data_IF_350116951406
#
_entry.id   IF_350116951406
#
_cell.length_a   1.000
_cell.length_b   1.000
_cell.length_c   1.000
_cell.angle_alpha   90.00
_cell.angle_beta   90.00
_cell.angle_gamma   90.00
#
_symmetry.space_group_name_H-M   'P 1'
#
loop_
_entity.id
_entity.type
_entity.pdbx_description
1 polymer ?
#
# COMPACT_ATOMS: atom_id res chain seq x y z
N UNK A 1 -2.87 10.63 -0.97
CA UNK A 1 -2.07 11.31 -1.11
C UNK A 1 -1.17 10.33 0.05
N UNK A 2 0.21 10.84 -0.20
CA UNK A 2 1.13 9.93 0.97
C UNK A 2 1.04 9.88 2.34
N UNK A 3 0.95 9.34 3.11
CA UNK A 3 1.18 8.82 4.48
C UNK A 3 1.98 10.05 5.29
N UNK A 4 3.36 10.18 4.66
CA UNK A 4 4.36 10.71 5.31
C UNK A 4 3.89 12.21 5.02
N UNK A 5 3.08 12.71 3.57
CA UNK A 5 2.77 14.20 3.48
C UNK A 5 1.67 14.45 5.02
N UNK A 6 0.62 13.65 5.36
CA UNK A 6 -0.27 13.89 5.94
C UNK A 6 0.26 14.20 7.68
N UNK A 7 1.48 13.20 7.61
CA UNK A 7 1.63 13.16 9.07
C UNK A 7 2.89 14.33 9.41
N UNK A 8 3.49 15.00 8.29
CA UNK A 8 4.52 15.87 8.20
C UNK A 8 3.50 17.30 8.26
N UNK A 9 2.35 17.61 8.36
CA UNK A 9 1.83 18.33 8.06
C UNK A 9 2.03 19.37 9.59
N UNK A 10 1.92 18.56 10.95
CA UNK A 10 2.10 20.01 11.70
C UNK A 10 3.69 20.45 12.05
N UNK A 11 4.86 19.36 11.74
CA UNK A 11 6.26 20.18 11.34
C UNK A 11 5.78 21.43 10.51
N UNK A 12 5.43 21.26 9.51
CA UNK A 12 5.28 22.55 8.09
C UNK A 12 4.55 23.78 9.13
N UNK A 13 3.29 22.89 9.68
CA UNK A 13 2.45 24.48 10.03
C UNK A 13 3.08 25.35 11.79
N UNK A 14 3.99 24.14 12.44
CA UNK A 14 5.14 25.08 13.16
C UNK A 14 6.00 25.89 12.49
N UNK A 15 6.68 25.38 11.18
CA UNK A 15 7.74 26.78 10.51
C UNK A 15 6.70 27.33 10.28
N UNK A 16 5.42 27.59 9.80
CA UNK A 16 4.85 28.64 9.05
C UNK A 16 4.94 29.74 10.02
N UNK A 17 4.45 29.26 11.92
CA UNK A 17 3.84 30.06 12.83
C UNK A 17 5.35 30.54 13.36
N UNK A 18 6.19 29.67 13.20
CA UNK A 18 7.52 30.25 13.80
C UNK A 18 7.90 31.83 12.69
N UNK A 19 7.93 31.17 11.50
CA UNK A 19 8.26 32.74 10.33
C UNK A 19 7.03 33.84 10.93
N UNK A 20 6.08 33.77 10.98
CA UNK A 20 4.66 34.65 11.02
C UNK A 20 5.13 35.56 12.09
N UNK A 21 6.28 34.81 13.77
CA UNK A 21 6.41 35.11 14.52
C UNK A 21 7.73 35.93 14.66
N UNK A 22 8.70 35.89 13.91
CA UNK A 22 9.25 36.76 13.48
C UNK A 22 10.90 35.96 14.17
N UNK A 23 10.82 34.50 14.23
CA UNK A 23 11.38 33.58 14.88
C UNK A 23 12.34 32.73 13.90
N UNK A 24 13.56 32.30 14.51
CA UNK A 24 14.26 31.30 13.59
C UNK A 24 13.46 29.74 13.76
N UNK A 25 13.06 29.31 12.42
CA UNK A 25 12.51 27.89 12.09
C UNK A 25 13.42 27.03 12.53
N UNK A 26 12.71 25.89 13.15
CA UNK A 26 13.07 24.86 13.35
C UNK A 26 13.15 23.56 12.08
N UNK A 27 14.09 23.47 11.21
CA UNK A 27 13.92 22.82 9.54
C UNK A 27 14.64 21.12 9.98
N UNK A 28 14.78 20.50 11.13
CA UNK A 28 14.81 19.24 11.82
C UNK A 28 13.93 18.57 10.93
N UNK A 29 14.44 17.50 10.54
CA UNK A 29 12.88 16.22 9.95
C UNK A 29 13.28 15.01 10.36
N UNK A 30 12.22 14.50 10.82
CA UNK A 30 12.49 12.93 11.47
C UNK A 30 12.86 12.26 10.23
N UNK A 31 13.03 10.45 10.23
CA UNK A 31 13.12 9.73 9.00
C UNK A 31 11.89 9.89 8.53
N UNK A 32 12.19 9.54 6.78
CA UNK A 32 10.74 9.27 5.95
C UNK A 32 9.94 7.94 6.65
N UNK A 33 10.34 7.08 7.63
CA UNK A 33 9.39 6.07 7.76
C UNK A 33 8.53 5.85 8.53
N UNK A 34 8.44 7.59 9.40
CA UNK A 34 7.95 7.74 10.57
C UNK A 34 8.03 9.36 11.31
N UNK A 35 6.81 10.01 11.46
CA UNK A 35 6.65 10.85 11.87
C UNK A 35 7.98 11.58 12.96
N UNK A 36 8.04 12.83 13.21
CA UNK A 36 8.92 13.38 14.07
C UNK A 36 8.05 12.74 15.70
N UNK A 37 9.04 12.11 16.75
CA UNK A 37 8.16 11.91 17.87
C UNK A 37 7.60 13.50 18.78
N UNK A 38 8.44 14.16 18.19
CA UNK A 38 7.52 15.49 18.90
C UNK A 38 6.38 16.02 18.92
N UNK A 39 5.60 15.51 17.40
CA UNK A 39 4.38 15.54 16.77
C UNK A 39 3.26 14.44 17.40
N UNK A 40 3.85 13.48 17.80
CA UNK A 40 3.19 12.29 18.37
C UNK A 40 1.83 12.58 18.70
N UNK A 41 1.74 14.12 19.34
CA UNK A 41 0.66 14.19 20.41
C UNK A 41 -0.39 14.89 19.36
N UNK A 42 0.12 15.84 18.37
CA UNK A 42 -0.54 16.51 17.47
C UNK A 42 -1.12 15.74 16.34
N UNK A 43 -1.07 14.03 16.11
CA UNK A 43 -1.26 12.82 15.29
C UNK A 43 -1.91 11.86 15.77
N UNK A 44 -2.28 11.94 17.25
CA UNK A 44 -3.55 11.00 18.12
C UNK A 44 -4.47 11.25 17.68
N UNK A 45 -5.04 9.60 17.60
CA UNK A 45 -6.70 9.72 16.85
C UNK A 45 -5.94 9.45 15.59
N UNK A 46 -5.50 8.96 14.84
CA UNK A 46 -5.04 9.25 13.34
C UNK A 46 -4.23 7.55 13.72
N UNK A 47 -3.83 7.14 12.17
CA UNK A 47 -3.29 6.05 11.81
C UNK A 47 -1.90 6.25 11.20
N UNK A 48 -1.51 7.79 11.17
CA UNK A 48 -0.43 8.97 10.75
C UNK A 48 1.06 8.79 11.37
N UNK A 49 0.71 8.36 13.03
CA UNK A 49 2.22 8.37 13.96
C UNK A 49 2.84 6.41 13.97
N UNK A 50 2.03 5.49 14.47
CA UNK A 50 1.76 4.06 14.66
C UNK A 50 1.00 3.53 14.43
N UNK A 51 -0.17 3.93 13.38
CA UNK A 51 -1.15 3.29 12.72
C UNK A 51 -1.35 2.04 11.91
N UNK A 52 -2.27 1.11 11.14
CA UNK A 52 -1.91 -0.04 11.12
C UNK A 52 -1.57 1.13 9.09
N UNK A 53 -0.54 -0.11 9.09
CA UNK A 53 0.67 -0.04 8.11
C UNK A 53 1.51 1.09 7.77
N UNK A 54 2.02 1.42 9.09
CA UNK A 54 3.01 2.24 9.46
C UNK A 54 4.11 1.41 9.97
N UNK A 55 5.51 2.19 9.86
CA UNK A 55 7.09 1.02 10.00
C UNK A 55 6.80 1.33 11.71
N UNK A 56 7.71 -0.24 12.10
CA UNK A 56 7.86 -0.67 13.54
C UNK A 56 8.93 -0.86 13.53
N UNK A 57 9.35 -1.01 14.58
CA UNK A 57 10.87 -2.22 14.88
C UNK A 57 10.49 -3.04 16.09
N UNK A 58 11.24 -4.01 15.85
CA UNK A 58 11.25 -4.98 16.99
C UNK A 58 12.79 -6.20 17.16
N UNK A 59 14.12 -5.31 16.36
CA UNK A 59 15.37 -5.37 16.92
C UNK A 59 15.59 -5.08 18.53
N UNK A 60 16.73 -5.23 18.53
CA UNK A 60 17.31 -4.83 19.89
C UNK A 60 18.13 -3.11 19.72
N UNK A 61 18.22 -2.13 18.67
CA UNK A 61 18.76 -0.90 18.42
C UNK A 61 17.49 0.05 19.44
N UNK A 62 18.40 0.53 20.61
CA UNK A 62 17.77 1.31 21.63
C UNK A 62 17.14 2.32 20.74
N UNK A 63 17.85 2.91 19.64
CA UNK A 63 17.30 4.36 18.52
C UNK A 63 15.93 4.09 18.23
N UNK A 64 15.59 3.10 18.19
CA UNK A 64 14.23 2.80 17.83
C UNK A 64 12.98 2.32 18.62
N UNK A 65 13.80 2.17 20.08
CA UNK A 65 12.68 1.21 21.28
C UNK A 65 11.27 2.16 21.20
N UNK A 66 10.98 3.52 20.81
CA UNK A 66 9.95 3.89 20.61
C UNK A 66 8.98 3.36 19.37
N UNK A 67 9.92 2.71 18.51
CA UNK A 67 8.79 2.16 16.91
C UNK A 67 7.79 1.17 17.11
N UNK A 68 6.74 1.40 17.83
CA UNK A 68 6.13 0.22 18.41
C UNK A 68 4.32 0.53 17.69
N UNK A 69 4.13 -0.11 17.84
CA UNK A 69 2.39 -0.27 16.99
C UNK A 69 1.17 0.33 17.76
N UNK A 70 0.65 0.58 17.69
CA UNK A 70 -0.92 1.66 18.40
C UNK A 70 -1.57 0.07 18.50
N UNK A 71 -2.79 0.97 19.13
CA UNK A 71 -3.39 -0.47 20.26
C UNK A 71 -4.06 -1.28 18.79
N UNK A 72 -4.34 -2.40 19.04
CA UNK A 72 -4.92 -3.65 18.31
C UNK A 72 -3.80 -3.84 16.95
N UNK A 73 -2.92 -3.71 16.65
CA UNK A 73 -2.00 -3.87 15.86
C UNK A 73 -0.94 -4.64 16.63
N UNK A 74 0.26 -5.03 15.61
CA UNK A 74 0.99 -5.94 16.21
C UNK A 74 2.63 -5.07 15.09
N UNK A 75 3.37 -5.64 15.64
CA UNK A 75 4.77 -5.25 14.63
C UNK A 75 5.04 -6.23 14.13
N UNK A 76 5.35 -6.64 12.39
CA UNK A 76 5.58 -7.83 11.78
C UNK A 76 6.38 -7.66 10.22
N UNK A 77 7.18 -8.76 10.61
CA UNK A 77 8.14 -8.56 9.14
C UNK A 77 8.02 -8.89 7.88
N UNK A 78 7.22 -8.26 7.52
CA UNK A 78 6.71 -8.14 5.76
C UNK A 78 7.41 -8.45 4.79
N UNK A 79 8.63 -7.75 4.73
CA UNK A 79 10.20 -7.88 4.32
C UNK A 79 10.82 -7.95 5.17
N UNK A 80 11.53 -9.00 5.52
CA UNK A 80 12.67 -9.12 5.91
C UNK A 80 13.88 -8.83 5.46
N UNK A 81 14.94 -8.08 5.96
CA UNK A 81 16.18 -7.65 5.15
C UNK A 81 17.44 -8.05 6.32
N UNK A 82 18.55 -8.61 5.76
CA UNK A 82 19.79 -8.48 6.60
C UNK A 82 20.68 -7.47 6.74
N UNK A 83 20.06 -6.06 5.86
CA UNK A 83 20.70 -4.97 5.80
C UNK A 83 19.89 -4.00 6.71
N UNK A 84 18.23 -4.44 6.73
CA UNK A 84 17.96 -3.61 7.77
C UNK A 84 16.84 -4.94 8.82
N UNK A 85 17.62 -4.91 9.52
CA UNK A 85 17.07 -6.38 10.31
C UNK A 85 16.28 -5.18 11.64
N UNK A 86 15.64 -6.38 11.73
CA UNK A 86 14.63 -5.43 12.84
C UNK A 86 13.39 -4.95 12.64
N UNK A 87 12.93 -4.05 11.39
CA UNK A 87 11.65 -3.38 11.03
C UNK A 87 10.99 -4.62 10.14
N UNK A 88 9.83 -3.80 10.28
CA UNK A 88 8.93 -4.42 10.35
C UNK A 88 7.61 -3.36 10.14
N UNK A 89 6.45 -3.59 9.83
CA UNK A 89 5.02 -3.11 9.43
C UNK A 89 3.65 -3.00 10.42
N UNK A 90 3.16 -2.48 10.99
CA UNK A 90 2.20 -2.44 11.86
C UNK A 90 1.21 -2.80 11.04
N UNK A 91 0.12 -4.62 11.52
CA UNK A 91 -0.64 -5.28 11.18
C UNK A 91 -1.42 -5.45 12.31
N UNK A 92 -2.78 -5.94 11.60
CA UNK A 92 -3.54 -6.06 12.80
C UNK A 92 -3.26 -7.59 13.93
N UNK A 93 -3.71 -7.43 14.91
CA UNK A 93 -3.48 -8.72 15.44
C UNK A 93 -4.66 -9.64 14.99
N UNK A 94 -5.42 -9.25 15.12
CA UNK A 94 -6.74 -10.60 14.71
C UNK A 94 -5.98 -11.29 13.17
N UNK A 95 -5.25 -10.50 12.67
CA UNK A 95 -4.26 -11.35 11.17
C UNK A 95 -5.47 -11.90 10.20
N UNK A 96 -6.65 -11.09 9.68
CA UNK A 96 -7.50 -11.11 8.74
C UNK A 96 -8.27 -10.15 8.49
N UNK A 97 -7.37 -9.05 8.81
CA UNK A 97 -8.62 -7.28 8.34
C UNK A 97 -8.35 -7.21 6.98
N UNK A 98 -9.42 -6.62 5.95
CA UNK A 98 -9.01 -6.24 5.08
C UNK A 98 -8.19 -5.14 4.62
N UNK A 99 -6.78 -5.32 3.68
CA UNK A 99 -5.68 -4.89 3.87
C UNK A 99 -4.51 -5.39 4.67
N UNK A 100 -4.57 -6.34 5.82
CA UNK A 100 -3.13 -6.79 5.70
C UNK A 100 -2.25 -8.04 4.67
N UNK A 101 -1.53 -7.90 5.03
CA UNK A 101 -0.56 -9.02 4.21
C UNK A 101 -0.72 -10.60 4.54
N UNK A 102 -0.69 -10.86 3.04
CA UNK A 102 -1.25 -12.50 3.48
C UNK A 102 0.42 -12.75 2.74
N UNK A 103 1.48 -12.10 2.54
CA UNK A 103 2.78 -12.94 1.98
C UNK A 103 3.76 -12.42 3.31
N UNK A 104 4.07 -13.21 3.16
CA UNK A 104 5.76 -12.58 4.19
C UNK A 104 7.15 -13.34 3.36
N UNK A 105 8.06 -12.27 3.36
CA UNK A 105 9.01 -12.90 2.95
C UNK A 105 10.25 -11.91 3.55
N UNK A 106 11.51 -12.07 2.56
CA UNK A 106 12.81 -11.91 3.30
C UNK A 106 13.48 -11.45 1.73
N UNK A 107 14.33 -10.17 1.65
CA UNK A 107 14.58 -9.79 0.08
C UNK A 107 16.27 -9.96 0.81
N UNK A 108 16.45 -10.90 0.29
CA UNK A 108 18.43 -11.57 -0.06
C UNK A 108 19.12 -10.88 -0.77
N UNK A 109 20.09 -10.82 -1.30
CA UNK A 109 20.98 -10.02 -1.63
C UNK A 109 22.37 -10.95 -2.01
N UNK A 110 22.76 -11.20 -3.16
CA UNK A 110 23.92 -11.80 -2.90
C UNK A 110 25.48 -10.76 -3.87
N UNK A 111 24.92 -9.96 -4.47
CA UNK A 111 25.65 -8.66 -4.77
C UNK A 111 25.07 -7.47 -5.05
N UNK A 112 25.67 -5.81 -4.97
CA UNK A 112 24.60 -4.77 -5.37
C UNK A 112 23.83 -4.59 -6.38
N UNK A 113 22.62 -4.79 -6.03
CA UNK A 113 21.81 -4.71 -7.09
C UNK A 113 21.08 -6.25 -7.75
N UNK A 114 21.59 -6.76 -6.85
CA UNK A 114 20.74 -8.34 -6.91
C UNK A 114 20.13 -9.10 -6.30
N UNK A 115 19.28 -7.97 -5.76
CA UNK A 115 18.04 -7.96 -5.24
C UNK A 115 16.74 -9.15 -5.42
N UNK A 116 16.67 -10.37 -4.54
CA UNK A 116 15.62 -11.30 -4.68
C UNK A 116 14.88 -10.95 -3.78
N UNK A 117 13.70 -11.06 -3.86
CA UNK A 117 12.21 -11.63 -2.91
C UNK A 117 12.12 -12.73 -2.59
N UNK A 118 12.57 -13.69 -1.41
CA UNK A 118 12.59 -14.74 -0.90
C UNK A 118 10.91 -14.64 0.06
N UNK A 119 9.78 -15.59 -0.51
CA UNK A 119 8.88 -15.82 0.24
C UNK A 119 9.11 -16.81 1.29
N UNK A 120 8.50 -16.60 2.22
CA UNK A 120 8.85 -17.26 3.35
C UNK A 120 7.19 -18.31 3.69
N UNK A 121 6.30 -17.12 3.66
CA UNK A 121 4.66 -17.36 3.87
C UNK A 121 3.84 -16.62 2.73
N UNK A 122 2.68 -17.65 1.98
CA UNK A 122 2.55 -19.43 2.56
C UNK A 122 4.07 -20.02 1.74
N UNK A 123 4.53 -20.85 2.56
CA UNK A 123 5.83 -21.64 1.79
C UNK A 123 5.56 -22.47 0.44
N UNK A 124 5.94 -21.63 -0.67
CA UNK A 124 6.33 -22.38 -1.98
C UNK A 124 7.38 -22.26 -2.43
N UNK A 125 8.39 -21.77 -2.26
CA UNK A 125 9.72 -21.05 -2.21
C UNK A 125 10.43 -22.34 -2.41
N UNK A 126 11.33 -22.94 -3.26
CA UNK A 126 12.74 -23.94 -2.43
C UNK A 126 13.39 -22.92 -3.02
N UNK A 127 14.57 -22.82 -2.38
CA UNK A 127 15.98 -21.85 -2.83
C UNK A 127 15.55 -20.24 -3.42
N UNK A 128 14.63 -19.76 -2.63
CA UNK A 128 14.40 -18.09 -2.74
C UNK A 128 13.62 -18.34 -4.27
N UNK A 129 14.09 -19.34 -5.40
CA UNK A 129 12.85 -19.63 -6.69
C UNK A 129 11.63 -20.07 -6.30
N UNK A 130 10.92 -19.76 -6.79
CA UNK A 130 9.12 -19.54 -6.68
C UNK A 130 9.12 -20.51 -7.33
N UNK A 131 8.36 -22.19 -6.70
CA UNK A 131 7.99 -23.02 -7.99
C UNK A 131 6.46 -23.17 -7.92
N UNK A 132 6.20 -22.60 -9.24
CA UNK A 132 4.96 -22.11 -9.97
C UNK A 132 4.31 -23.33 -9.51
N UNK A 133 4.42 -24.82 -9.55
CA UNK A 133 3.47 -25.83 -9.37
C UNK A 133 3.10 -25.66 -7.84
N UNK A 134 3.78 -25.35 -7.00
CA UNK A 134 3.77 -25.29 -5.50
C UNK A 134 3.15 -23.23 -5.39
N UNK A 135 2.92 -22.97 -6.06
CA UNK A 135 2.81 -21.06 -5.39
C UNK A 135 1.07 -21.56 -5.84
N UNK A 136 0.25 -21.57 -4.61
CA UNK A 136 -0.72 -21.48 -4.21
C UNK A 136 -1.27 -20.24 -3.72
N UNK A 137 -2.62 -19.82 -3.98
CA UNK A 137 -2.83 -19.03 -3.22
C UNK A 137 -3.11 -19.24 -2.28
N UNK A 138 -2.46 -18.19 -1.05
CA UNK A 138 -2.70 -18.28 0.32
C UNK A 138 -3.61 -18.84 0.92
N UNK A 139 -3.77 -19.90 1.82
CA UNK A 139 -5.00 -20.60 2.15
C UNK A 139 -5.79 -19.39 3.08
N UNK A 140 -6.76 -18.44 3.10
CA UNK A 140 -7.38 -17.46 3.61
C UNK A 140 -9.11 -18.47 4.03
N UNK A 141 -8.84 -18.81 5.07
CA UNK A 141 -9.87 -19.19 5.76
C UNK A 141 -11.48 -18.54 5.28
N UNK A 142 -11.21 -17.43 5.25
CA UNK A 142 -12.50 -16.58 4.74
C UNK A 142 -13.21 -16.65 3.48
N UNK A 143 -14.14 -17.36 3.30
CA UNK A 143 -15.21 -17.15 2.45
C UNK A 143 -15.20 -15.71 1.68
N UNK A 144 -15.36 -15.55 0.37
CA UNK A 144 -15.51 -14.23 -0.33
C UNK A 144 -14.16 -13.47 0.12
N UNK A 145 -13.19 -13.93 0.16
CA UNK A 145 -11.42 -13.17 0.83
C UNK A 145 -10.81 -13.68 -0.44
N UNK A 146 -9.70 -12.92 -1.26
CA UNK A 146 -9.04 -13.23 -2.08
C UNK A 146 -7.73 -12.36 -1.60
N UNK A 147 -6.47 -12.39 -2.09
CA UNK A 147 -4.86 -11.75 -2.04
C UNK A 147 -4.88 -11.53 -3.48
N UNK A 148 -4.70 -9.75 -3.11
CA UNK A 148 -3.77 -8.91 -4.33
C UNK A 148 -2.88 -9.33 -4.03
N UNK A 149 -1.93 -10.12 -5.00
CA UNK A 149 -0.48 -10.79 -4.77
C UNK A 149 -0.13 -11.28 -6.21
N UNK A 150 1.39 -11.37 -5.98
CA UNK A 150 1.85 -12.04 -7.20
C UNK A 150 1.64 -13.27 -7.29
N UNK A 151 1.04 -13.82 -8.40
CA UNK A 151 0.82 -15.01 -8.63
C UNK A 151 2.15 -15.54 -10.10
N UNK A 152 2.54 -16.63 -9.50
CA UNK A 152 3.34 -17.21 -10.86
C UNK A 152 2.64 -18.55 -11.52
N UNK A 153 1.71 -19.12 -10.74
CA UNK A 153 1.27 -20.13 -11.08
C UNK A 153 0.32 -20.32 -12.21
N UNK A 154 -0.18 -18.96 -12.90
CA UNK A 154 -0.97 -18.32 -13.74
C UNK A 154 -0.24 -17.95 -14.96
N UNK A 155 0.58 -18.68 -15.96
CA UNK A 155 1.46 -17.66 -17.00
C UNK A 155 0.56 -16.55 -17.91
N UNK A 156 -0.82 -17.42 -17.99
CA UNK A 156 -2.35 -16.40 -18.32
C UNK A 156 -2.36 -14.79 -17.81
N UNK A 157 -2.33 -15.15 -16.30
CA UNK A 157 -2.56 -13.89 -15.48
C UNK A 157 -1.35 -12.67 -15.67
N UNK A 158 -1.64 -11.98 -16.33
CA UNK A 158 -0.88 -10.59 -16.84
C UNK A 158 -1.08 -9.44 -15.80
N UNK A 159 -1.96 -9.38 -14.60
CA UNK A 159 -2.00 -8.94 -14.01
C UNK A 159 -1.19 -9.51 -12.52
N UNK A 160 0.43 -8.18 -12.56
CA UNK A 160 1.20 -8.15 -11.39
C UNK A 160 0.50 -8.03 -10.15
N UNK A 161 1.05 -8.39 -9.23
CA UNK A 161 0.78 -8.49 -7.57
C UNK A 161 2.62 -8.08 -7.01
N UNK A 162 2.11 -7.24 -5.74
CA UNK A 162 3.45 -6.92 -4.83
C UNK A 162 3.76 -8.47 -4.07
N UNK A 163 5.18 -8.47 -3.76
CA UNK A 163 5.50 -8.83 -2.47
C UNK A 163 4.72 -8.48 -1.47
N UNK A 164 4.01 -9.42 -0.54
CA UNK A 164 3.45 -9.03 0.81
C UNK A 164 1.80 -8.53 0.69
N UNK A 165 1.61 -9.25 -0.56
CA UNK A 165 0.49 -8.86 -0.76
C UNK A 165 -0.77 -8.71 -0.26
N UNK A 166 -2.02 -7.82 -0.39
CA UNK A 166 -2.66 -7.80 0.46
C UNK A 166 -4.42 -8.45 0.76
N UNK A 167 -4.61 -8.63 1.99
CA UNK A 167 -6.20 -9.16 1.82
C UNK A 167 -7.07 -8.23 1.35
N UNK A 168 -8.17 -8.91 0.18
CA UNK A 168 -9.42 -8.23 0.05
C UNK A 168 -10.52 -8.94 -0.05
N UNK A 169 -11.91 -8.49 -0.39
CA UNK A 169 -12.68 -8.63 -0.67
C UNK A 169 -13.34 -9.38 -1.78
N UNK A 170 -13.70 -10.58 -2.59
CA UNK A 170 -13.32 -10.46 -3.95
C UNK A 170 -14.82 -9.86 -4.54
N UNK A 171 -16.02 -9.61 -3.79
CA UNK A 171 -16.74 -8.51 -3.98
C UNK A 171 -17.17 -6.81 -3.50
N UNK A 172 -18.02 -6.23 -3.54
CA UNK A 172 -18.08 -5.11 -2.74
C UNK A 172 -19.54 -5.64 -1.80
N UNK A 173 -20.31 -6.91 -1.81
CA UNK A 173 -21.16 -7.02 -0.54
C UNK A 173 -20.66 -7.33 0.66
N UNK A 174 -21.71 -6.76 1.63
CA UNK A 174 -21.17 -7.20 2.64
C UNK A 174 -19.93 -6.80 3.34
N UNK A 175 -19.28 -5.57 3.17
CA UNK A 175 -18.11 -5.15 3.36
C UNK A 175 -17.86 -4.92 4.76
N UNK A 176 -16.91 -5.10 5.44
CA UNK A 176 -16.21 -4.92 6.85
C UNK A 176 -16.03 -3.36 6.86
N UNK A 177 -16.08 -2.96 8.12
CA UNK A 177 -15.90 -1.52 8.58
C UNK A 177 -14.69 -0.91 8.11
N UNK A 178 -13.62 -1.52 8.01
CA UNK A 178 -12.15 -1.20 7.35
C UNK A 178 -12.06 -1.04 6.07
N UNK A 179 -13.10 -1.69 5.35
CA UNK A 179 -13.16 -1.50 3.86
C UNK A 179 -14.27 -0.80 3.05
N UNK A 180 -13.57 -0.68 1.72
CA UNK A 180 -15.39 -0.03 0.99
C UNK A 180 -15.10 -0.28 -0.32
N UNK A 181 -16.07 -0.19 -1.24
CA UNK A 181 -15.51 -0.83 -2.53
C UNK A 181 -15.15 -0.05 -3.58
N UNK A 182 -13.70 -0.54 -4.20
CA UNK A 182 -12.96 -0.41 -5.23
C UNK A 182 -13.02 -1.03 -6.69
N UNK A 183 -12.15 -0.54 -7.67
CA UNK A 183 -11.55 -0.94 -9.02
C UNK A 183 -10.30 -1.53 -8.84
N UNK A 184 -10.16 -2.47 -9.40
CA UNK A 184 -8.67 -3.50 -9.35
C UNK A 184 -8.62 -3.24 -10.65
N UNK A 185 -7.60 -3.43 -11.69
CA UNK A 185 -7.53 -3.95 -12.78
C UNK A 185 -7.53 -5.28 -13.30
N UNK A 186 -8.43 -5.38 -14.15
CA UNK A 186 -8.24 -7.32 -14.51
C UNK A 186 -7.40 -7.30 -15.77
N UNK A 187 -6.95 -9.04 -16.31
CA UNK A 187 -6.04 -10.00 -17.14
C UNK A 187 -6.85 -8.75 -18.37
N UNK A 188 -5.90 -8.31 -18.96
CA UNK A 188 -5.87 -7.55 -20.31
C UNK A 188 -6.07 -5.75 -20.35
N UNK A 189 -6.30 -5.18 -18.90
CA UNK A 189 -5.68 -3.76 -19.09
C UNK A 189 -4.51 -3.30 -19.29
N UNK A 190 -3.94 -3.79 -19.29
CA UNK A 190 -2.64 -2.68 -20.06
C UNK A 190 -2.12 -3.39 -21.46
N UNK A 191 -2.78 -4.13 -21.76
CA UNK A 191 -3.08 -4.23 -23.15
C UNK A 191 -3.76 -3.46 -24.08
N UNK A 192 -4.83 -3.33 -23.10
CA UNK A 192 -5.72 -2.06 -23.65
C UNK A 192 -5.19 -0.30 -23.97
N UNK A 193 -4.82 -0.32 -22.54
CA UNK A 193 -3.71 1.12 -22.18
C UNK A 193 -2.80 1.11 -23.84
N UNK A 194 -2.15 0.14 -23.72
CA UNK A 194 -0.79 0.01 -24.91
C UNK A 194 -1.46 -0.07 -25.94
N UNK A 195 -2.70 -0.28 -26.57
CA UNK A 195 -3.32 -0.42 -27.72
C UNK A 195 -3.62 1.26 -28.16
N UNK A 196 -4.13 2.25 -27.34
CA UNK A 196 -3.97 3.35 -27.26
C UNK A 196 -5.80 3.74 -27.39
N UNK A 197 -6.08 3.08 -26.61
CA UNK A 197 -7.69 3.19 -26.40
C UNK A 197 -7.98 3.80 -25.30
N UNK A 198 -9.16 4.72 -25.19
CA UNK A 198 -9.38 5.66 -24.47
C UNK A 198 -9.45 5.02 -22.83
N UNK A 199 -9.03 5.82 -22.45
CA UNK A 199 -8.22 5.37 -20.78
C UNK A 199 -10.29 5.10 -19.93
N UNK A 200 -10.98 5.68 -19.84
CA UNK A 200 -12.48 5.33 -19.46
C UNK A 200 -12.90 4.06 -19.90
N UNK A 201 -12.61 3.83 -21.48
CA UNK A 201 -13.14 2.86 -21.83
C UNK A 201 -11.73 1.42 -21.18
N UNK A 202 -11.06 1.60 -20.97
CA UNK A 202 -10.23 0.33 -20.00
C UNK A 202 -10.32 0.55 -18.84
N UNK A 203 -10.52 1.62 -18.17
CA UNK A 203 -10.95 1.24 -16.86
C UNK A 203 -12.55 0.87 -16.31
N UNK A 204 -13.46 1.34 -17.82
CA UNK A 204 -14.95 0.16 -17.45
C UNK A 204 -14.60 -0.91 -17.55
N UNK A 205 -14.06 -1.31 -18.78
CA UNK A 205 -14.31 -2.68 -19.35
C UNK A 205 -13.03 -3.56 -18.93
N UNK A 206 -11.66 -3.13 -18.43
CA UNK A 206 -10.91 -3.92 -17.97
C UNK A 206 -10.41 -3.64 -16.47
N UNK A 207 -11.62 -3.16 -15.68
CA UNK A 207 -11.40 -3.26 -14.20
C UNK A 207 -13.00 -4.42 -13.22
N UNK A 208 -12.29 -4.84 -12.68
CA UNK A 208 -13.30 -5.52 -11.96
C UNK A 208 -13.26 -4.59 -10.27
N UNK A 209 -14.99 -4.88 -9.54
CA UNK A 209 -15.06 -4.02 -8.35
C UNK A 209 -14.39 -5.21 -7.44
N UNK A 210 -13.99 -4.76 -6.04
CA UNK A 210 -13.61 -5.79 -4.78
C UNK A 210 -13.70 -5.00 -3.74
N UNK A 211 -13.90 -5.26 -2.50
CA UNK A 211 -13.95 -4.85 -1.22
C UNK A 211 -12.22 -4.51 -0.84
N UNK A 212 -11.51 -3.01 -0.72
CA UNK A 212 -10.31 -2.43 -0.57
C UNK A 212 -10.11 -1.77 0.45
N UNK A 213 -9.33 -1.84 1.00
CA UNK A 213 -8.86 -1.10 2.68
C UNK A 213 -9.58 0.08 1.87
N UNK A 214 -10.26 0.72 3.09
CA UNK A 214 -10.37 2.12 2.97
C UNK A 214 -9.16 2.67 3.32
N UNK A 215 -9.42 4.27 3.01
CA UNK A 215 -8.32 4.89 3.17
C UNK A 215 -8.50 6.61 3.63
N UNK A 216 -7.87 8.06 4.03
CA UNK A 216 -8.34 9.46 4.59
C UNK A 216 -7.22 9.82 4.69
N UNK A 217 -7.06 11.04 5.10
CA UNK A 217 -5.96 11.83 5.82
C UNK A 217 -5.29 11.52 6.72
N UNK A 218 -5.96 10.95 7.33
CA UNK A 218 -6.13 10.75 8.85
C UNK A 218 -5.56 8.85 9.03
N UNK A 219 -6.43 7.97 8.22
CA UNK A 219 -6.15 6.46 7.72
C UNK A 219 -5.75 6.57 6.87
N UNK A 220 -4.15 6.36 6.61
CA UNK A 220 -3.64 5.90 5.33
C UNK A 220 -3.58 4.57 5.49
N UNK A 221 -3.36 4.53 3.47
CA UNK A 221 -2.84 2.73 3.59
C UNK A 221 -1.08 2.16 3.75
N UNK A 222 -0.93 1.43 4.12
CA UNK A 222 0.60 0.81 4.11
C UNK A 222 1.46 1.03 2.99
N UNK A 223 2.79 1.41 3.82
CA UNK A 223 3.37 2.21 2.78
C UNK A 223 4.09 1.66 1.70
N UNK A 224 3.64 0.67 1.29
CA UNK A 224 3.97 -0.09 -0.25
C UNK A 224 2.29 0.13 -1.21
N UNK A 225 1.31 0.72 -0.33
CA UNK A 225 0.49 0.94 -0.66
C UNK A 225 -0.43 2.66 -1.27
N UNK A 226 -1.58 3.02 -1.69
CA UNK A 226 -1.68 4.50 -2.32
C UNK A 226 -3.14 4.29 -1.95
N UNK A 227 -3.55 5.59 -1.28
CA UNK A 227 -4.84 6.04 -1.26
C UNK A 227 -4.93 7.05 -2.62
N UNK A 228 -5.75 5.97 -3.23
CA UNK A 228 -6.88 6.64 -4.32
C UNK A 228 -8.54 7.13 -4.21
N UNK A 229 -8.62 8.32 -4.93
CA UNK A 229 -10.00 9.02 -5.06
C UNK A 229 -11.09 7.84 -4.83
N UNK A 230 -12.00 7.91 -4.02
CA UNK A 230 -13.50 6.93 -3.91
C UNK A 230 -13.94 7.02 -5.24
N UNK A 231 -14.81 6.05 -5.33
CA UNK A 231 -15.43 5.57 -6.82
C UNK A 231 -17.31 6.35 -6.81
N UNK A 232 -17.39 7.27 -6.68
CA UNK A 232 -19.10 8.24 -6.48
C UNK A 232 -19.89 7.29 -7.22
N UNK A 233 -19.32 6.98 -8.44
CA UNK A 233 -20.03 5.96 -8.89
C UNK A 233 -20.40 4.73 -8.54
N UNK A 234 -19.96 3.72 -7.92
CA UNK A 234 -20.26 2.45 -6.90
C UNK A 234 -20.99 2.54 -5.95
N UNK A 235 -21.87 2.27 -6.06
CA UNK A 235 -23.15 2.23 -4.15
C UNK A 235 -22.88 1.86 -3.30
N UNK A 236 -21.70 0.99 -3.30
CA UNK A 236 -21.24 0.20 -2.07
C UNK A 236 -19.92 0.89 -1.75
N UNK A 237 -19.41 2.52 -2.21
CA UNK A 237 -18.21 2.92 -1.83
C UNK A 237 -18.59 3.53 -0.24
N UNK A 238 -18.01 3.74 0.49
CA UNK A 238 -17.93 4.55 1.58
C UNK A 238 -17.92 5.95 0.77
N UNK A 239 -18.67 7.28 1.02
CA UNK A 239 -18.67 8.60 1.24
C UNK A 239 -17.49 9.13 1.66
N UNK A 240 -16.28 9.78 1.01
CA UNK A 240 -15.48 10.77 1.75
C UNK A 240 -14.03 9.08 1.66
N UNK A 241 -14.43 8.56 1.87
CA UNK A 241 -13.18 7.24 1.63
C UNK A 241 -12.59 6.85 0.70
N UNK A 242 -11.40 6.77 0.47
CA UNK A 242 -10.82 6.16 -0.90
C UNK A 242 -10.41 4.62 -0.86
N UNK A 243 -9.46 4.20 -2.03
CA UNK A 243 -9.34 2.70 -1.79
C UNK A 243 -8.54 2.71 -1.33
N UNK A 244 -7.45 1.44 -1.07
CA UNK A 244 -5.57 1.44 -0.81
C UNK A 244 -6.01 0.50 -2.04
N UNK A 245 -4.80 1.01 -2.93
CA UNK A 245 -4.24 0.01 -4.32
C UNK A 245 -2.48 0.10 -4.31
N UNK A 246 -2.16 -1.38 -4.54
CA UNK A 246 -0.61 -1.61 -5.21
C UNK A 246 -0.11 0.04 -5.96
N UNK A 247 0.82 0.83 -5.52
CA UNK A 247 1.22 2.01 -6.57
C UNK A 247 1.47 1.80 -8.19
N UNK A 248 1.70 0.31 -8.41
CA UNK A 248 1.85 0.22 -9.56
C UNK A 248 1.12 0.59 -10.58
N UNK A 249 -0.52 0.04 -10.27
CA UNK A 249 -2.09 0.65 -10.26
C UNK A 249 -2.13 2.35 -10.82
N UNK A 250 -1.63 3.12 -9.78
CA UNK A 250 -1.51 4.29 -10.47
C UNK A 250 -1.19 4.51 -11.52
N UNK A 251 0.25 4.26 -12.38
CA UNK A 251 0.24 4.49 -13.64
C UNK A 251 -0.72 3.82 -15.06
N UNK A 252 -1.66 2.68 -13.95
CA UNK A 252 -3.25 2.19 -14.41
C UNK A 252 -4.18 3.17 -14.33
N UNK A 253 -4.41 3.86 -13.19
CA UNK A 253 -5.53 4.45 -12.69
C UNK A 253 -5.16 5.55 -12.56
N UNK A 254 -4.16 6.51 -12.81
CA UNK A 254 -4.31 8.38 -12.94
C UNK A 254 -5.86 8.71 -13.42
N UNK A 255 -6.40 9.10 -12.06
CA UNK A 255 -7.67 9.80 -11.56
C UNK A 255 -8.01 10.74 -12.79
N UNK A 256 -6.76 11.73 -12.65
CA UNK A 256 -7.01 12.83 -13.91
C UNK A 256 -6.95 12.38 -15.36
N UNK A 257 -6.69 11.07 -15.78
CA UNK A 257 -6.46 10.49 -17.12
C UNK A 257 -4.94 10.81 -17.35
N UNK A 258 -4.86 9.86 -18.82
CA UNK A 258 -3.83 9.86 -19.00
C UNK A 258 -3.88 10.99 -20.40
N UNK A 259 -3.09 12.05 -20.66
CA UNK A 259 -3.27 13.25 -21.29
C UNK A 259 -3.86 12.40 -22.72
N UNK A 260 -4.49 12.81 -23.21
CA UNK A 260 -5.44 12.04 -24.62
C UNK A 260 -4.43 12.39 -25.67
N UNK A 261 -3.33 11.38 -26.11
CA UNK A 261 -2.52 11.94 -27.20
C UNK A 261 -1.71 13.06 -26.96
N UNK A 262 -0.24 12.95 -27.10
CA UNK A 262 0.79 14.20 -27.81
C UNK A 262 0.51 13.98 -29.39
N UNK A 263 -0.38 15.28 -29.35
CA UNK A 263 -0.60 15.74 -30.35
C UNK A 263 0.69 16.74 -30.58
N UNK A 264 1.22 16.31 -31.64
CA UNK A 264 2.54 16.81 -31.78
C UNK A 264 2.18 18.11 -32.73
N UNK A 265 2.44 19.52 -31.96
CA UNK A 265 2.25 20.49 -32.54
C UNK A 265 2.89 20.68 -33.73
N UNK A 266 3.17 19.58 -34.71
CA UNK A 266 3.38 20.11 -36.14
C UNK A 266 2.93 21.37 -36.74
N UNK A 267 3.02 22.55 -35.78
CA UNK A 267 3.09 23.76 -36.95
C UNK A 267 4.09 24.41 -36.70
N UNK A 268 5.22 24.19 -37.75
CA UNK A 268 6.25 25.28 -38.26
C UNK A 268 5.57 26.32 -38.71
#
# INVERSE_FOLDING_TARGET
GSAVFFADLPRRRAIVEQFAAGSHPDFTRGFAARPDARYAEALKGTDLYNGWGSICYRGEDASFKDWNCGAGLRCAGVHESAIHPGFGTCVSDAGTAVGDPVEFGEIRMSSWGSDQYCRISPTTAKACAIDPARDKKPPVKLAGYGAARQRYDNPQQKTGGFPGGMLRKASCDKLPDEATCGRLAKTGFNDCIASGKDHKFCTKEFTKTAGLRACDKAHPCREDYICTAGYDDLVQAKAGKGTCIPPYFIFQFRVDGHPRSWVQDVRE
#
